data_IF_574067516274
#
_entry.id   IF_574067516274
#
_cell.length_a   1.000
_cell.length_b   1.000
_cell.length_c   1.000
_cell.angle_alpha   90.00
_cell.angle_beta   90.00
_cell.angle_gamma   90.00
#
_symmetry.space_group_name_H-M   'P 1'
#
loop_
_entity.id
_entity.type
_entity.pdbx_description
1 polymer ?
#
# COMPACT_ATOMS: atom_id res chain seq x y z
N UNK A 1 0.09 -7.35 -8.01
CA UNK A 1 0.45 -6.18 -7.41
C UNK A 1 -0.84 -4.50 -7.59
N UNK A 2 -0.67 -3.97 -6.62
CA UNK A 2 -1.61 -2.95 -6.54
C UNK A 2 -0.49 -1.43 -6.69
N UNK A 3 -0.65 -0.47 -7.72
CA UNK A 3 -0.04 0.92 -8.02
C UNK A 3 -0.86 1.75 -8.13
N UNK A 4 -1.38 2.39 -7.46
CA UNK A 4 -2.78 3.08 -7.94
C UNK A 4 -2.16 4.86 -8.35
N UNK A 5 -2.33 5.15 -9.41
CA UNK A 5 -1.76 5.98 -10.06
C UNK A 5 -0.38 6.07 -10.18
N UNK A 6 0.21 4.78 -10.50
CA UNK A 6 1.15 4.40 -11.22
C UNK A 6 1.62 5.48 -12.86
N UNK A 7 2.76 5.75 -12.70
CA UNK A 7 3.49 6.13 -13.83
C UNK A 7 4.23 4.85 -14.67
N UNK A 8 4.28 4.82 -15.96
CA UNK A 8 4.94 3.92 -16.75
C UNK A 8 6.63 4.47 -17.24
N UNK A 9 7.67 3.70 -16.88
CA UNK A 9 8.69 3.92 -16.43
C UNK A 9 9.46 3.70 -18.25
N UNK A 10 10.21 4.57 -18.94
CA UNK A 10 10.87 4.41 -20.29
C UNK A 10 12.31 4.26 -19.67
N UNK A 11 13.06 3.23 -20.18
CA UNK A 11 14.50 2.86 -20.10
C UNK A 11 15.07 2.73 -21.47
N UNK A 12 16.15 3.15 -21.41
CA UNK A 12 17.39 2.92 -22.13
C UNK A 12 18.64 1.92 -22.04
N UNK A 13 18.96 0.81 -22.71
CA UNK A 13 20.03 0.00 -21.95
C UNK A 13 21.70 0.34 -22.69
N UNK A 14 21.92 1.46 -21.20
CA UNK A 14 23.41 1.98 -21.78
C UNK A 14 24.15 1.13 -20.98
N UNK A 15 25.41 1.14 -20.97
CA UNK A 15 26.98 0.42 -20.64
C UNK A 15 26.91 0.97 -19.50
N UNK A 16 27.08 0.17 -18.64
CA UNK A 16 27.34 0.42 -17.53
C UNK A 16 26.37 0.19 -16.24
N UNK A 17 24.80 0.12 -16.76
CA UNK A 17 23.83 -0.56 -15.72
C UNK A 17 23.48 -2.03 -16.72
N UNK A 18 22.79 -2.99 -15.91
CA UNK A 18 21.94 -4.03 -16.31
C UNK A 18 20.67 -3.69 -15.70
N UNK A 19 19.64 -3.58 -16.33
CA UNK A 19 18.42 -3.10 -16.47
C UNK A 19 17.52 -4.44 -16.45
N UNK A 20 16.41 -4.81 -15.71
CA UNK A 20 15.82 -5.67 -15.65
C UNK A 20 13.90 -4.99 -14.96
N UNK A 21 13.46 -5.30 -15.72
CA UNK A 21 11.60 -5.13 -15.53
C UNK A 21 11.75 -6.21 -14.28
N UNK A 22 11.19 -5.24 -13.47
CA UNK A 22 10.34 -6.32 -12.63
C UNK A 22 8.82 -6.30 -12.54
N UNK A 23 8.35 -5.56 -12.86
CA UNK A 23 7.01 -5.69 -13.03
C UNK A 23 6.52 -4.92 -14.49
N UNK A 24 5.57 -5.46 -15.15
CA UNK A 24 5.00 -4.76 -16.61
C UNK A 24 3.51 -4.46 -15.72
N UNK A 25 2.60 -3.44 -16.64
CA UNK A 25 1.59 -3.12 -16.97
C UNK A 25 0.82 -4.89 -17.99
N UNK A 26 -0.44 -5.05 -17.80
CA UNK A 26 -1.24 -5.44 -18.56
C UNK A 26 -0.82 -5.12 -20.23
N UNK A 27 -1.21 -5.97 -21.37
CA UNK A 27 -1.06 -5.59 -22.27
C UNK A 27 -2.26 -4.93 -23.43
N UNK A 28 -3.39 -4.86 -22.51
CA UNK A 28 -4.21 -4.72 -23.02
C UNK A 28 -5.69 -3.54 -22.04
N UNK A 29 -6.27 -2.81 -22.29
CA UNK A 29 -6.58 -1.97 -21.22
C UNK A 29 -5.35 -0.65 -20.37
N UNK A 30 -4.27 -1.04 -21.02
CA UNK A 30 -2.97 -0.27 -20.23
C UNK A 30 -2.91 0.84 -21.65
N UNK A 31 -2.87 2.22 -21.30
CA UNK A 31 -2.10 2.77 -22.31
C UNK A 31 -1.28 4.52 -21.19
N UNK A 32 -0.75 5.11 -22.29
CA UNK A 32 0.06 6.03 -21.49
C UNK A 32 -1.12 6.99 -21.86
N UNK A 33 -1.63 7.63 -20.79
CA UNK A 33 -2.27 9.36 -20.31
C UNK A 33 -2.19 9.76 -20.59
N UNK A 34 -1.94 11.14 -21.75
CA UNK A 34 -1.40 12.25 -21.66
C UNK A 34 -2.34 13.60 -21.81
N UNK A 35 -3.80 13.17 -21.52
CA UNK A 35 -4.76 14.29 -22.12
C UNK A 35 -5.11 14.65 -20.41
N UNK A 36 -5.22 14.07 -19.81
CA UNK A 36 -5.86 14.33 -18.41
C UNK A 36 -4.91 13.59 -17.20
N UNK A 37 -4.61 14.45 -16.14
CA UNK A 37 -4.11 13.89 -14.54
C UNK A 37 -5.11 13.88 -13.78
N UNK A 38 -6.86 13.81 -13.89
CA UNK A 38 -7.84 14.26 -13.31
C UNK A 38 -8.94 12.48 -13.34
N UNK A 39 -8.17 11.51 -12.84
CA UNK A 39 -8.45 10.43 -12.75
C UNK A 39 -9.82 9.97 -11.65
N UNK A 40 -10.37 11.11 -10.84
CA UNK A 40 -11.45 11.02 -10.12
C UNK A 40 -12.73 11.72 -10.94
N UNK A 41 -12.22 12.39 -11.62
CA UNK A 41 -13.65 13.35 -11.96
C UNK A 41 -13.86 12.91 -13.52
N UNK A 42 -13.02 12.61 -14.60
CA UNK A 42 -12.77 12.48 -15.86
C UNK A 42 -12.23 10.89 -15.69
N UNK A 43 -13.41 10.25 -17.04
CA UNK A 43 -12.99 8.82 -17.25
C UNK A 43 -11.96 9.08 -18.70
N UNK A 44 -10.63 8.27 -18.04
CA UNK A 44 -9.78 8.03 -19.15
C UNK A 44 -10.07 7.12 -20.33
N UNK A 45 -10.06 7.71 -21.38
CA UNK A 45 -10.43 6.88 -22.48
C UNK A 45 -9.21 6.84 -23.65
N UNK A 46 -8.80 5.79 -24.16
CA UNK A 46 -7.65 5.86 -25.32
C UNK A 46 -7.90 6.26 -26.38
N UNK A 47 -7.44 8.10 -26.51
CA UNK A 47 -6.95 8.70 -27.69
C UNK A 47 -5.74 8.55 -28.68
N UNK A 48 -5.71 7.78 -29.71
CA UNK A 48 -4.57 7.62 -29.79
C UNK A 48 -4.43 8.59 -31.22
N UNK A 49 -4.90 9.85 -31.28
CA UNK A 49 -4.99 10.48 -32.35
C UNK A 49 -3.89 11.66 -31.15
N UNK A 50 -4.23 11.91 -29.97
CA UNK A 50 -3.23 12.21 -29.02
C UNK A 50 -1.83 11.65 -29.00
N UNK A 51 -1.62 11.07 -29.48
CA UNK A 51 -0.11 9.75 -29.24
C UNK A 51 -0.14 8.75 -28.16
N UNK A 52 -1.27 8.77 -27.75
CA UNK A 52 -1.52 7.47 -26.52
C UNK A 52 -1.26 6.26 -27.24
N UNK A 53 -0.50 5.08 -26.70
CA UNK A 53 -0.27 3.51 -27.21
C UNK A 53 -0.55 2.86 -26.29
N UNK A 54 -1.71 1.78 -26.73
CA UNK A 54 -2.27 0.46 -25.52
C UNK A 54 -0.79 0.01 -26.00
N UNK A 55 0.14 -0.46 -24.68
CA UNK A 55 0.90 -1.64 -24.34
C UNK A 55 0.67 -1.93 -23.25
N UNK A 56 2.10 -2.97 -22.91
CA UNK A 56 2.61 -3.02 -21.64
C UNK A 56 3.73 -1.85 -21.35
N UNK A 57 3.66 -1.00 -20.33
CA UNK A 57 4.56 -0.66 -19.88
C UNK A 57 5.36 -1.03 -18.35
N UNK A 58 6.81 -1.00 -18.38
CA UNK A 58 7.50 -0.91 -17.09
C UNK A 58 6.82 -0.04 -16.04
N UNK A 59 6.29 -0.82 -14.88
CA UNK A 59 5.85 -0.33 -13.74
C UNK A 59 7.15 -0.07 -12.78
N UNK A 60 8.12 -1.58 -12.23
CA UNK A 60 9.29 -1.11 -11.50
C UNK A 60 10.53 -1.89 -12.25
N UNK A 61 11.44 -1.11 -11.93
CA UNK A 61 12.88 -1.77 -12.81
C UNK A 61 13.76 -1.76 -11.11
N UNK A 62 14.96 -2.91 -11.95
CA UNK A 62 16.08 -3.32 -11.25
C UNK A 62 17.34 -2.49 -11.73
N UNK A 63 17.83 -1.92 -11.50
CA UNK A 63 19.28 -1.54 -11.92
C UNK A 63 20.39 -2.38 -10.97
N UNK A 64 21.53 -2.87 -11.92
CA UNK A 64 22.78 -3.40 -11.34
C UNK A 64 23.75 -3.01 -12.15
N UNK A 65 25.15 -2.70 -11.07
CA UNK A 65 26.04 -2.63 -12.08
C UNK A 65 27.26 -3.15 -10.70
N UNK A 66 28.94 -3.49 -11.46
CA UNK A 66 29.49 -3.79 -10.80
C UNK A 66 30.95 -2.49 -10.65
N UNK A 67 30.66 -1.66 -9.59
CA UNK A 67 32.30 -1.13 -9.37
C UNK A 67 33.34 -1.59 -8.55
N UNK A 68 34.33 -1.52 -9.01
CA UNK A 68 35.89 -2.39 -8.00
C UNK A 68 35.35 -2.83 -7.28
N UNK A 69 34.67 -4.02 -7.66
CA UNK A 69 34.23 -5.59 -7.00
C UNK A 69 33.32 -5.31 -6.44
N UNK A 70 32.22 -4.22 -5.85
CA UNK A 70 31.02 -4.27 -5.03
C UNK A 70 30.05 -3.81 -5.83
N UNK A 71 28.91 -4.65 -6.11
CA UNK A 71 27.75 -4.18 -6.10
C UNK A 71 26.95 -3.59 -6.12
N UNK A 72 26.44 -2.06 -7.06
CA UNK A 72 25.49 -1.31 -6.73
C UNK A 72 24.35 -1.75 -7.42
N UNK A 73 23.52 -1.58 -6.65
CA UNK A 73 21.77 -1.67 -6.83
C UNK A 73 20.96 -0.87 -6.25
N UNK A 74 19.93 -0.45 -7.46
CA UNK A 74 18.74 0.31 -7.37
C UNK A 74 17.40 -0.21 -8.04
N UNK A 75 16.34 0.17 -7.34
CA UNK A 75 15.17 -0.16 -8.14
C UNK A 75 14.42 1.22 -8.20
N UNK A 76 13.79 1.33 -9.02
CA UNK A 76 12.92 2.39 -9.06
C UNK A 76 11.47 2.11 -9.52
N UNK A 77 10.52 2.48 -8.83
CA UNK A 77 8.98 1.79 -8.82
C UNK A 77 8.22 3.66 -9.40
N UNK A 78 7.41 3.06 -10.34
CA UNK A 78 6.43 4.37 -10.90
C UNK A 78 5.35 4.82 -9.87
N UNK A 79 4.97 4.36 -8.21
CA UNK A 79 4.59 4.54 -7.90
C UNK A 79 4.99 4.04 -6.31
N UNK A 80 5.01 4.92 -5.64
CA UNK A 80 5.35 5.14 -3.92
C UNK A 80 4.18 4.67 -3.31
N UNK A 81 2.79 4.64 -3.36
CA UNK A 81 2.16 4.44 -2.49
C UNK A 81 1.51 2.66 -2.11
N UNK A 82 2.15 2.41 -3.68
CA UNK A 82 2.29 0.37 -3.60
C UNK A 82 2.78 -0.22 -2.26
N UNK A 83 3.68 1.07 -1.70
CA UNK A 83 4.03 0.48 -0.30
C UNK A 83 3.44 1.34 1.18
N UNK A 84 2.13 2.31 0.50
CA UNK A 84 1.71 2.69 1.93
C UNK A 84 0.91 1.42 2.53
N UNK A 85 0.47 1.71 3.81
CA UNK A 85 -0.12 0.71 4.72
C UNK A 85 -1.31 0.15 4.52
N UNK A 86 -2.27 0.59 3.32
CA UNK A 86 -3.17 0.10 2.54
C UNK A 86 -3.00 -0.60 1.96
N UNK A 87 -2.11 -0.53 0.85
CA UNK A 87 -1.48 -1.26 -0.79
C UNK A 87 -0.83 -2.44 0.15
N UNK A 88 -0.41 -2.48 1.33
CA UNK A 88 0.68 -3.58 2.02
C UNK A 88 -0.32 -4.83 2.38
N UNK A 89 -1.47 -4.10 2.84
CA UNK A 89 -2.56 -5.26 3.94
C UNK A 89 -2.94 -6.63 2.59
N UNK A 90 -2.64 -7.45 3.37
CA UNK A 90 -2.59 -8.59 3.06
C UNK A 90 -3.90 -8.84 2.28
N UNK A 91 -5.24 -8.61 2.85
CA UNK A 91 -6.49 -8.54 2.79
C UNK A 91 -7.08 -7.56 3.11
N UNK A 92 -7.50 -7.46 1.48
CA UNK A 92 -8.45 -5.79 1.28
C UNK A 92 -9.41 -6.51 0.72
N UNK A 93 -10.48 -6.18 0.97
CA UNK A 93 -12.28 -6.65 0.45
C UNK A 93 -12.11 -6.48 -1.11
N UNK A 94 -12.14 -7.44 -1.52
CA UNK A 94 -12.42 -7.60 -3.17
C UNK A 94 -10.71 -7.65 -4.03
N UNK A 95 -9.65 -7.91 -3.40
CA UNK A 95 -8.50 -7.53 -4.19
C UNK A 95 -7.38 -8.43 -3.50
N UNK A 96 -6.75 -9.44 -3.56
CA UNK A 96 -5.55 -10.08 -3.42
C UNK A 96 -4.11 -9.58 -4.16
N UNK A 97 -3.64 -8.42 -3.34
CA UNK A 97 -2.28 -7.72 -3.99
C UNK A 97 -1.57 -8.73 -3.24
N UNK A 98 -0.62 -8.78 -3.81
CA UNK A 98 0.82 -9.54 -3.16
C UNK A 98 1.85 -8.25 -2.99
N UNK A 99 1.48 -6.86 -2.45
CA UNK A 99 2.50 -6.10 -2.38
C UNK A 99 3.51 -5.97 -1.64
N UNK A 100 3.02 -6.83 -0.38
CA UNK A 100 4.34 -6.81 0.83
C UNK A 100 5.04 -7.88 0.29
N UNK A 101 4.60 -8.74 -0.13
CA UNK A 101 5.58 -10.30 -0.50
C UNK A 101 6.39 -9.43 -1.72
N UNK A 102 6.40 -8.72 -2.62
CA UNK A 102 7.15 -7.53 -3.71
C UNK A 102 7.95 -6.88 -3.10
N UNK A 103 7.65 -6.08 -2.00
CA UNK A 103 8.41 -5.16 -1.11
C UNK A 103 9.74 -6.11 -0.78
N UNK A 104 9.19 -7.01 0.25
CA UNK A 104 9.93 -8.18 1.24
C UNK A 104 11.03 -8.54 -0.24
N UNK A 105 10.25 -8.85 -1.38
CA UNK A 105 11.83 -9.33 -2.02
C UNK A 105 12.53 -8.21 -2.94
N UNK A 106 11.89 -7.40 -3.07
CA UNK A 106 12.94 -5.65 -3.63
C UNK A 106 13.98 -5.80 -2.44
N UNK A 107 13.83 -5.84 -1.21
CA UNK A 107 14.66 -5.60 0.38
C UNK A 107 16.16 -6.94 0.23
N UNK A 108 15.10 -8.12 0.01
CA UNK A 108 15.81 -9.70 -0.24
C UNK A 108 17.36 -9.23 -1.47
N UNK A 109 17.02 -8.97 -2.24
CA UNK A 109 17.60 -8.89 -3.61
C UNK A 109 18.52 -7.74 -3.61
N UNK A 110 17.82 -6.27 -2.51
CA UNK A 110 19.16 -5.62 -2.47
C UNK A 110 20.29 -5.70 -1.52
N UNK A 111 19.80 -6.66 -0.34
CA UNK A 111 20.98 -6.69 0.65
C UNK A 111 21.30 -8.40 0.24
N UNK A 112 21.19 -8.87 -0.72
CA UNK A 112 21.73 -10.08 -0.89
C UNK A 112 21.32 -11.36 -0.30
N UNK A 113 20.21 -10.97 -0.08
CA UNK A 113 19.88 -12.33 1.43
C UNK A 113 19.96 -12.40 2.65
N UNK A 114 20.72 -11.13 3.13
CA UNK A 114 21.48 -10.69 4.37
C UNK A 114 20.82 -9.35 4.75
N UNK A 115 19.22 -9.92 6.05
CA UNK A 115 19.00 -9.12 6.79
C UNK A 115 19.62 -8.58 7.77
N UNK A 116 19.70 -7.23 8.09
CA UNK A 116 20.64 -7.07 9.23
C UNK A 116 20.17 -7.34 10.92
N UNK A 117 18.73 -7.49 10.73
CA UNK A 117 18.21 -8.24 11.75
C UNK A 117 16.89 -9.60 11.21
N UNK A 118 16.72 -10.35 11.73
CA UNK A 118 15.90 -11.04 11.22
C UNK A 118 14.26 -10.93 12.19
N UNK A 119 14.05 -10.12 11.01
CA UNK A 119 12.68 -9.49 11.71
C UNK A 119 11.51 -11.05 10.87
N UNK A 120 11.92 -12.27 10.59
CA UNK A 120 11.11 -12.97 10.71
C UNK A 120 10.60 -13.78 12.34
N UNK A 121 9.78 -12.41 12.81
CA UNK A 121 9.10 -13.28 14.17
C UNK A 121 7.66 -13.51 14.02
N UNK A 122 7.51 -14.93 14.57
CA UNK A 122 6.40 -15.61 13.92
C UNK A 122 4.96 -14.39 14.61
N UNK A 123 4.13 -13.96 13.65
CA UNK A 123 3.07 -13.51 13.88
C UNK A 123 2.49 -13.79 15.65
N UNK A 124 2.81 -13.08 16.38
CA UNK A 124 2.02 -13.21 17.94
C UNK A 124 0.45 -13.55 17.74
N UNK A 125 -0.46 -14.69 18.37
CA UNK A 125 -1.33 -14.40 18.46
C UNK A 125 -2.05 -12.97 18.61
N UNK A 126 -1.21 -12.66 19.47
CA UNK A 126 -2.05 -11.70 20.43
C UNK A 126 -1.63 -9.86 19.49
N UNK A 127 -1.42 -9.85 18.06
CA UNK A 127 -1.09 -8.58 17.35
C UNK A 127 -2.41 -7.96 17.02
N UNK A 128 -3.14 -9.10 16.90
CA UNK A 128 -4.27 -8.76 15.68
C UNK A 128 -5.77 -8.78 16.92
N UNK A 129 -6.12 -7.45 17.76
CA UNK A 129 -7.49 -7.35 18.41
C UNK A 129 -8.13 -7.41 17.15
N UNK A 130 -8.95 -8.92 16.33
CA UNK A 130 -9.94 -8.60 15.75
C UNK A 130 -11.20 -8.30 16.24
N UNK A 131 -11.31 -7.44 16.44
CA UNK A 131 -12.91 -7.69 16.78
C UNK A 131 -14.09 -7.02 15.55
N UNK A 132 -14.39 -7.93 15.32
CA UNK A 132 -15.59 -8.03 14.61
C UNK A 132 -16.41 -6.70 14.48
N UNK A 133 -16.92 -6.59 13.38
CA UNK A 133 -18.46 -5.59 13.28
C UNK A 133 -18.86 -5.32 14.35
N UNK A 134 -19.43 -6.56 14.67
CA UNK A 134 -20.55 -6.49 15.80
C UNK A 134 -19.67 -6.31 17.58
N UNK A 135 -18.52 -6.72 17.94
CA UNK A 135 -17.80 -6.59 18.28
C UNK A 135 -17.42 -4.93 18.93
N UNK A 136 -17.00 -4.26 17.71
CA UNK A 136 -17.32 -2.58 17.77
C UNK A 136 -18.60 -1.81 17.82
N UNK A 137 -19.65 -2.53 17.60
CA UNK A 137 -21.15 -2.21 18.11
C UNK A 137 -20.78 -2.27 19.30
N UNK A 138 -21.07 -3.70 20.51
CA UNK A 138 -20.81 -4.07 21.49
C UNK A 138 -20.09 -2.94 22.37
N UNK A 139 -18.73 -2.56 21.73
CA UNK A 139 -18.22 -1.80 22.65
C UNK A 139 -17.95 -0.18 22.59
N UNK A 140 -19.21 0.08 21.39
CA UNK A 140 -19.40 1.62 21.71
C UNK A 140 -20.84 1.65 22.49
N UNK A 141 -21.54 0.68 22.22
CA UNK A 141 -22.67 0.57 23.15
C UNK A 141 -22.61 0.46 24.91
N UNK A 142 -21.66 0.18 25.17
CA UNK A 142 -20.81 -0.28 26.47
C UNK A 142 -20.59 0.98 26.59
N UNK A 143 -19.47 1.57 25.90
CA UNK A 143 -18.98 3.16 26.27
C UNK A 143 -20.35 3.99 26.51
N UNK A 144 -21.11 4.40 25.51
CA UNK A 144 -22.47 5.12 25.85
C UNK A 144 -23.20 4.82 26.79
N UNK A 145 -23.22 3.27 27.25
CA UNK A 145 -24.48 3.18 28.40
C UNK A 145 -23.57 3.41 30.17
N UNK A 146 -21.94 2.98 29.77
CA UNK A 146 -21.59 3.63 31.05
C UNK A 146 -21.42 4.82 31.25
N UNK A 147 -21.37 5.69 30.30
CA UNK A 147 -21.16 7.16 30.54
C UNK A 147 -22.64 7.69 31.01
N UNK A 148 -23.83 7.48 30.31
CA UNK A 148 -25.38 7.74 30.79
C UNK A 148 -25.55 6.83 32.34
N UNK A 149 -25.11 5.24 32.71
CA UNK A 149 -24.99 5.44 34.07
C UNK A 149 -23.81 6.54 34.88
N UNK A 150 -22.64 7.14 34.81
CA UNK A 150 -22.38 8.23 35.98
C UNK A 150 -23.04 9.19 35.56
N UNK A 151 -24.02 9.43 34.33
CA UNK A 151 -24.89 11.05 34.42
C UNK A 151 -25.82 11.12 35.33
N UNK A 152 -26.91 9.60 35.10
CA UNK A 152 -28.09 9.37 36.34
C UNK A 152 -27.43 9.26 37.28
N UNK A 153 -26.48 8.40 37.99
CA UNK A 153 -25.62 8.41 39.06
C UNK A 153 -25.15 10.51 39.77
N UNK A 154 -24.72 10.94 38.97
CA UNK A 154 -24.66 12.25 39.50
C UNK A 154 -25.71 12.72 39.33
N UNK A 155 -26.96 12.76 38.95
CA UNK A 155 -27.78 13.62 38.83
C UNK A 155 -28.44 13.12 40.37
N UNK A 156 -28.74 11.61 40.60
CA UNK A 156 -29.43 11.18 41.69
C UNK A 156 -28.50 11.78 42.68
N UNK A 157 -27.02 12.01 43.08
CA UNK A 157 -26.29 12.31 44.30
C UNK A 157 -26.98 14.09 44.14
N UNK A 158 -27.06 14.50 42.99
CA UNK A 158 -27.15 16.04 43.05
C UNK A 158 -28.50 16.55 43.93
N UNK A 159 -29.56 15.34 43.35
CA UNK A 159 -31.10 16.00 43.93
C UNK A 159 -30.77 15.40 45.27
N UNK A 160 -29.88 14.49 45.62
CA UNK A 160 -30.06 14.15 46.94
C UNK A 160 -29.48 14.93 48.09
N UNK A 161 -28.41 15.77 47.37
CA UNK A 161 -27.65 17.22 48.10
C UNK A 161 -28.87 18.11 48.04
N UNK A 162 -29.43 18.45 47.13
CA UNK A 162 -30.50 19.57 46.96
C UNK A 162 -31.36 19.85 47.97
N UNK A 163 -32.22 18.42 48.47
CA UNK A 163 -32.98 18.51 48.92
C UNK A 163 -32.35 18.03 51.07
N UNK A 164 -31.62 18.24 50.84
CA UNK A 164 -31.08 18.41 52.28
C UNK A 164 -30.65 19.99 52.38
#
# INVERSE_FOLDING_TARGET
ITMPGCVGLEYEQKPGFTIIPLLMSETQGCWNEVETMNFIDEKAELNVKAGEVEQAYPLALALSREIAGKQQKIVILGDADCMSNAEMKANRDKVNAGNGMFILSIFNWMTDGEFPIDVRRPATPDNDLYVGVDGMKITRYAFWGFSLLLLVVYLCLWFHRRGR
#
